data_IF_322542741053
#
_entry.id   IF_322542741053
#
_cell.length_a   1.000
_cell.length_b   1.000
_cell.length_c   1.000
_cell.angle_alpha   90.00
_cell.angle_beta   90.00
_cell.angle_gamma   90.00
#
_symmetry.space_group_name_H-M   'P 1'
#
loop_
_entity.id
_entity.type
_entity.pdbx_description
1 polymer ?
#
# COMPACT_ATOMS: atom_id res chain seq x y z
N UNK A 1 42.85 -21.02 -2.94
CA UNK A 1 41.23 -21.04 -3.16
C UNK A 1 41.78 -19.46 -2.48
N UNK A 2 41.13 -18.65 -4.12
CA UNK A 2 41.79 -17.26 -4.23
C UNK A 2 40.75 -16.50 -3.64
N UNK A 3 41.13 -14.83 -3.33
CA UNK A 3 40.67 -13.80 -2.61
C UNK A 3 39.18 -13.77 -3.78
N UNK A 4 39.31 -14.28 -4.58
CA UNK A 4 37.99 -14.25 -5.64
C UNK A 4 36.59 -14.71 -4.98
N UNK A 5 36.80 -15.99 -4.54
CA UNK A 5 35.49 -16.65 -4.20
C UNK A 5 34.78 -16.13 -3.00
N UNK A 6 35.87 -15.91 -1.78
CA UNK A 6 35.73 -14.83 -0.64
C UNK A 6 35.27 -13.50 -0.77
N UNK A 7 35.65 -12.92 -1.73
CA UNK A 7 34.73 -11.65 -2.27
C UNK A 7 33.53 -11.77 -3.27
N UNK A 8 32.97 -12.81 -3.86
CA UNK A 8 31.94 -13.09 -4.39
C UNK A 8 30.48 -13.76 -3.07
N UNK A 9 31.67 -14.05 -1.78
CA UNK A 9 30.55 -14.96 -0.99
C UNK A 9 29.75 -13.52 -0.15
N UNK A 10 31.24 -13.07 0.21
CA UNK A 10 30.56 -11.62 0.52
C UNK A 10 29.62 -10.57 -0.07
N UNK A 11 29.96 -10.63 -1.07
CA UNK A 11 28.64 -9.80 -1.96
C UNK A 11 27.09 -10.40 -1.69
N UNK A 12 27.31 -11.98 -2.30
CA UNK A 12 25.71 -12.61 -2.31
C UNK A 12 25.31 -12.35 -1.04
N UNK A 13 25.96 -12.49 0.13
CA UNK A 13 25.48 -12.61 1.67
C UNK A 13 25.07 -11.18 2.00
N UNK A 14 25.47 -9.71 1.44
CA UNK A 14 25.32 -8.56 1.51
C UNK A 14 23.69 -8.29 0.59
N UNK A 15 24.05 -9.10 -0.59
CA UNK A 15 22.21 -9.00 -0.86
C UNK A 15 21.47 -9.62 -0.57
N UNK A 16 21.82 -10.43 0.01
CA UNK A 16 20.80 -11.55 0.84
C UNK A 16 20.12 -10.64 2.33
N UNK A 17 20.74 -10.08 2.82
CA UNK A 17 20.97 -9.32 3.63
C UNK A 17 19.37 -8.10 3.31
N UNK A 18 20.22 -7.59 2.12
CA UNK A 18 19.47 -6.14 1.52
C UNK A 18 18.16 -6.89 1.35
N UNK A 19 17.81 -7.73 0.89
CA UNK A 19 16.63 -8.04 0.21
C UNK A 19 15.74 -8.62 1.20
N UNK A 20 16.12 -9.62 2.35
CA UNK A 20 15.91 -10.12 3.89
C UNK A 20 14.85 -9.02 4.62
N UNK A 21 15.86 -7.51 4.63
CA UNK A 21 15.48 -6.93 5.76
C UNK A 21 14.36 -5.52 4.30
N UNK A 22 14.38 -5.67 3.29
CA UNK A 22 13.18 -5.01 2.64
C UNK A 22 12.15 -5.57 2.49
N UNK A 23 12.21 -7.13 3.06
CA UNK A 23 10.86 -7.81 2.69
C UNK A 23 10.57 -7.39 4.31
N UNK A 24 11.17 -7.23 5.24
CA UNK A 24 10.66 -7.44 6.48
C UNK A 24 10.08 -5.87 6.82
N UNK A 25 10.97 -4.73 6.04
CA UNK A 25 10.23 -3.52 6.22
C UNK A 25 8.92 -3.48 5.59
N UNK A 26 8.46 -4.04 4.44
CA UNK A 26 7.20 -4.06 3.96
C UNK A 26 6.33 -4.75 4.94
N UNK A 27 6.71 -5.95 5.44
CA UNK A 27 5.74 -6.72 6.07
C UNK A 27 5.20 -6.09 7.49
N UNK A 28 6.02 -4.87 7.48
CA UNK A 28 5.65 -4.17 9.33
C UNK A 28 4.70 -3.02 8.76
N UNK A 29 4.16 -2.82 7.64
CA UNK A 29 3.50 -1.84 7.55
C UNK A 29 2.17 -1.55 6.59
N UNK A 30 1.81 -3.26 6.06
CA UNK A 30 0.44 -3.76 5.34
C UNK A 30 0.01 -4.36 6.10
N UNK A 31 -1.70 -3.18 6.62
CA UNK A 31 -2.44 -4.28 6.72
C UNK A 31 -3.71 -4.51 5.94
N UNK A 32 -3.61 -5.35 4.87
CA UNK A 32 -4.44 -5.61 3.88
C UNK A 32 -5.20 -6.98 4.01
N UNK A 33 -6.39 -6.79 4.60
CA UNK A 33 -7.24 -8.04 4.95
C UNK A 33 -7.40 -8.57 3.45
N UNK A 34 -7.19 -8.45 2.50
CA UNK A 34 -7.51 -8.94 0.72
C UNK A 34 -6.44 -8.13 0.06
N UNK A 35 -5.81 -9.75 -0.78
CA UNK A 35 -5.12 -8.95 -1.44
C UNK A 35 -5.53 -8.32 -2.93
N UNK A 36 -6.76 -8.56 -3.11
CA UNK A 36 -7.50 -7.75 -4.55
C UNK A 36 -7.09 -5.81 -3.85
N UNK A 37 -7.97 -5.77 -2.62
CA UNK A 37 -7.32 -4.28 -2.34
C UNK A 37 -6.52 -4.05 -2.50
N UNK A 38 -5.05 -4.67 -1.68
CA UNK A 38 -3.78 -4.14 -2.16
C UNK A 38 -3.64 -3.66 -3.51
N UNK A 39 -3.78 -4.53 -4.72
CA UNK A 39 -4.04 -4.79 -5.57
C UNK A 39 -4.71 -3.03 -6.37
N UNK A 40 -5.77 -3.12 -5.87
CA UNK A 40 -6.38 -1.59 -6.27
C UNK A 40 -5.83 -0.42 -5.86
N UNK A 41 -5.15 -0.32 -4.42
CA UNK A 41 -4.16 0.44 -4.05
C UNK A 41 -3.42 1.14 -5.03
N UNK A 42 -2.44 -0.05 -5.19
CA UNK A 42 -1.57 -0.32 -6.10
C UNK A 42 -1.77 0.42 -7.77
N UNK A 43 -2.92 -0.09 -8.48
CA UNK A 43 -3.47 0.61 -9.44
C UNK A 43 -4.06 1.94 -9.17
N UNK A 44 -4.37 2.61 -8.29
CA UNK A 44 -4.64 3.82 -7.75
C UNK A 44 -3.38 4.77 -8.19
N UNK A 45 -2.42 4.22 -7.43
CA UNK A 45 -1.59 5.24 -7.67
C UNK A 45 -0.37 5.09 -8.97
N UNK A 46 -0.78 4.11 -9.46
CA UNK A 46 -0.19 4.31 -11.59
C UNK A 46 -1.20 5.38 -12.04
N UNK A 47 -2.69 5.53 -11.54
CA UNK A 47 -3.47 6.24 -12.41
C UNK A 47 -3.16 7.46 -12.17
N UNK A 48 -3.09 7.94 -10.86
CA UNK A 48 -3.51 9.18 -10.85
C UNK A 48 -1.77 9.85 -9.62
N UNK A 49 -0.51 9.74 -10.34
CA UNK A 49 0.29 9.63 -9.60
C UNK A 49 0.49 11.52 -8.77
N UNK A 50 0.53 11.48 -7.12
CA UNK A 50 0.92 12.13 -6.26
C UNK A 50 -1.14 13.64 -6.43
N UNK A 51 -2.00 12.78 -6.77
CA UNK A 51 -2.99 13.58 -7.22
C UNK A 51 -3.92 12.68 -5.84
N UNK A 52 -3.80 12.99 -4.81
CA UNK A 52 -4.03 12.13 -3.61
C UNK A 52 -5.60 12.26 -3.59
N UNK A 53 -6.65 13.49 -4.13
CA UNK A 53 -8.23 13.71 -4.08
C UNK A 53 -8.31 12.57 -5.00
N UNK A 54 -8.07 12.62 -6.35
CA UNK A 54 -8.17 11.50 -7.64
C UNK A 54 -8.16 10.55 -7.54
N UNK A 55 -6.76 9.81 -6.52
CA UNK A 55 -6.24 8.42 -5.96
C UNK A 55 -7.86 8.50 -4.96
N UNK A 56 -8.40 9.36 -4.24
CA UNK A 56 -9.15 8.76 -2.99
C UNK A 56 -10.39 8.50 -3.58
N UNK A 57 -10.90 9.35 -4.76
CA UNK A 57 -12.03 9.24 -5.00
C UNK A 57 -12.49 8.05 -6.48
N UNK A 58 -11.05 7.36 -7.07
CA UNK A 58 -10.82 6.63 -7.98
C UNK A 58 -11.23 5.62 -7.13
N UNK A 59 -10.49 5.27 -6.11
CA UNK A 59 -10.01 4.14 -5.19
C UNK A 59 -11.57 3.78 -4.50
N UNK A 60 -12.08 5.03 -4.40
CA UNK A 60 -13.30 4.67 -3.87
C UNK A 60 -14.63 3.89 -4.88
N UNK A 61 -14.66 4.54 -5.69
CA UNK A 61 -15.52 4.04 -7.35
C UNK A 61 -14.91 2.72 -7.16
N UNK A 62 -14.10 1.88 -7.11
CA UNK A 62 -13.08 1.19 -8.30
C UNK A 62 -13.73 -0.10 -6.92
N UNK A 63 -13.60 0.41 -5.84
CA UNK A 63 -14.03 -0.76 -4.49
C UNK A 63 -15.16 -0.88 -4.55
N UNK A 64 -16.04 0.46 -5.12
CA UNK A 64 -17.59 0.37 -4.88
C UNK A 64 -18.11 -0.94 -6.32
N UNK A 65 -17.22 -0.61 -7.54
CA UNK A 65 -17.80 -0.85 -8.83
C UNK A 65 -17.28 -2.60 -8.24
N UNK A 66 -16.13 -3.07 -7.79
CA UNK A 66 -15.73 -4.12 -7.79
C UNK A 66 -16.24 -5.09 -6.42
N UNK A 67 -16.36 -4.68 -5.79
CA UNK A 67 -16.96 -5.52 -4.40
C UNK A 67 -17.76 -4.70 -3.45
N UNK A 68 -19.03 -3.80 -4.21
CA UNK A 68 -20.08 -3.62 -4.05
C UNK A 68 -20.65 -2.55 -3.14
N UNK A 69 -21.15 -1.84 -2.52
CA UNK A 69 -21.40 -0.29 -2.09
C UNK A 69 -20.88 -0.47 -0.57
N UNK A 70 -20.60 1.20 -0.37
CA UNK A 70 -20.31 1.32 1.57
C UNK A 70 -18.45 1.51 1.44
N UNK A 71 -18.08 1.78 0.66
CA UNK A 71 -16.98 2.11 0.96
C UNK A 71 -15.82 3.72 1.15
N UNK A 72 -14.68 3.65 1.96
CA UNK A 72 -14.39 5.04 2.28
C UNK A 72 -12.71 4.12 2.31
N UNK A 73 -12.07 5.45 1.57
CA UNK A 73 -10.95 5.84 1.31
C UNK A 73 -10.29 6.92 1.66
N UNK A 74 -9.11 6.72 2.43
CA UNK A 74 -8.14 8.11 3.29
C UNK A 74 -6.89 7.89 2.78
N UNK A 75 -5.88 9.35 1.88
CA UNK A 75 -4.83 9.06 1.50
C UNK A 75 -4.26 10.27 2.59
N UNK A 76 -3.20 9.99 3.29
CA UNK A 76 -2.16 11.25 3.83
C UNK A 76 -0.95 10.86 3.36
N UNK A 77 -0.41 11.59 3.06
CA UNK A 77 1.14 12.39 2.53
C UNK A 77 1.76 12.97 3.26
N UNK A 78 2.74 13.09 4.17
CA UNK A 78 4.20 13.21 4.77
C UNK A 78 4.75 14.97 4.12
N UNK A 79 4.21 15.01 2.93
CA UNK A 79 4.47 15.78 2.40
C UNK A 79 3.38 16.57 2.17
N UNK A 80 2.40 16.73 2.83
CA UNK A 80 1.51 17.85 2.77
C UNK A 80 -0.35 17.90 2.21
N UNK A 81 0.09 16.34 1.47
CA UNK A 81 -0.70 15.41 0.44
C UNK A 81 -1.93 15.00 1.16
N UNK A 82 -3.21 15.29 1.43
CA UNK A 82 -5.03 14.84 1.52
C UNK A 82 -5.64 14.40 0.76
N UNK A 83 -6.37 13.21 0.98
CA UNK A 83 -7.21 12.98 -0.15
C UNK A 83 -8.45 11.89 0.80
N UNK A 84 -9.66 12.43 0.67
CA UNK A 84 -10.41 11.32 1.32
C UNK A 84 -11.81 11.72 0.58
N UNK A 85 -12.04 10.43 0.41
CA UNK A 85 -13.58 9.92 0.31
C UNK A 85 -14.68 8.67 1.08
N UNK A 86 -15.38 9.45 1.90
CA UNK A 86 -15.74 8.69 3.28
C UNK A 86 -16.83 8.18 2.43
N UNK A 87 -17.80 7.43 3.41
CA UNK A 87 -19.28 7.13 3.78
C UNK A 87 -19.20 6.48 5.27
N UNK A 88 -20.04 7.70 6.24
CA UNK A 88 -20.04 7.54 7.28
C UNK A 88 -21.19 6.27 7.91
N UNK A 89 -20.69 5.10 8.18
CA UNK A 89 -21.39 3.77 9.12
C UNK A 89 -20.05 3.18 10.24
N UNK A 90 -20.96 2.46 10.68
CA UNK A 90 -19.97 1.94 11.81
C UNK A 90 -19.66 0.47 12.12
N UNK A 91 -19.87 -0.29 10.95
CA UNK A 91 -19.43 -1.29 11.17
C UNK A 91 -17.61 -1.87 10.18
N UNK A 92 -16.80 -3.01 11.04
CA UNK A 92 -15.83 -2.97 10.19
C UNK A 92 -15.79 -4.36 9.50
N UNK A 93 -15.86 -4.36 8.62
CA UNK A 93 -16.16 -6.01 7.75
C UNK A 93 -14.82 -5.43 6.48
N UNK A 94 -13.19 -5.70 6.27
CA UNK A 94 -12.62 -5.52 5.43
C UNK A 94 -11.87 -3.96 5.25
N UNK A 95 -10.92 -3.82 5.62
CA UNK A 95 -10.40 -2.76 4.86
C UNK A 95 -8.49 -3.34 4.41
N UNK A 96 -7.87 -2.25 3.92
CA UNK A 96 -6.73 -2.38 3.64
C UNK A 96 -5.99 -1.26 4.09
N UNK A 97 -5.49 -1.26 4.76
CA UNK A 97 -3.66 -0.30 5.15
C UNK A 97 -2.43 -0.67 4.75
N UNK A 98 -2.06 0.45 4.21
CA UNK A 98 -0.56 0.18 3.29
C UNK A 98 0.44 1.69 3.67
N UNK A 99 0.86 1.35 3.66
CA UNK A 99 2.47 2.32 3.37
C UNK A 99 3.21 2.14 2.07
N UNK A 100 2.90 3.43 1.68
CA UNK A 100 3.71 3.22 0.24
C UNK A 100 4.77 4.74 0.03
N UNK A 101 5.85 4.17 0.02
CA UNK A 101 6.79 5.95 0.81
C UNK A 101 6.58 6.24 1.79
N UNK A 102 6.39 7.46 1.29
CA UNK A 102 5.81 8.72 2.32
C UNK A 102 4.74 8.81 2.52
N UNK A 103 3.35 8.45 1.94
CA UNK A 103 2.27 7.84 1.96
C UNK A 103 1.22 6.74 2.54
N UNK A 104 0.55 7.39 3.27
CA UNK A 104 -0.52 5.89 3.98
C UNK A 104 -2.12 6.21 3.21
N UNK A 105 -2.16 4.82 3.30
CA UNK A 105 -3.27 4.68 2.12
C UNK A 105 -3.90 3.53 2.91
N UNK A 106 -5.41 4.05 3.44
CA UNK A 106 -6.42 3.59 3.45
C UNK A 106 -7.49 3.34 2.82
N UNK A 107 -7.99 1.62 2.78
CA UNK A 107 -9.06 1.98 2.54
C UNK A 107 -10.09 0.89 3.19
N UNK A 108 -11.25 0.73 3.53
CA UNK A 108 -12.18 -0.05 4.51
C UNK A 108 -13.72 0.15 4.17
N UNK A 109 -14.29 -0.55 4.22
CA UNK A 109 -16.07 -0.84 4.06
C UNK A 109 -16.41 -0.18 5.46
N UNK A 110 -17.71 0.92 5.37
CA UNK A 110 -18.47 1.48 6.12
C UNK A 110 -19.61 1.02 5.80
N UNK A 111 -20.12 -0.35 6.88
CA UNK A 111 -21.15 -0.87 6.30
C UNK A 111 -21.84 -0.50 7.44
#
# INVERSE_FOLDING_TARGET
>A
MGMTGRLLLFVVVVVMVFVMTSEAMRAKRDNCKSEKLRELVLETVGIYPHQYSYQAKYLKQQAEERFGFWWSAVIVSERGGYGMSAVYDQYKNTSCEMMLFDTYYWIGRTC
#
